data_IF_191706950380
#
_entry.id   IF_191706950380
#
_cell.length_a   1.000
_cell.length_b   1.000
_cell.length_c   1.000
_cell.angle_alpha   90.00
_cell.angle_beta   90.00
_cell.angle_gamma   90.00
#
_symmetry.space_group_name_H-M   'P 1'
#
loop_
_entity.id
_entity.type
_entity.pdbx_description
1 polymer ?
#
# COMPACT_ATOMS: atom_id res chain seq x y z
N UNK A 1 -25.55 -14.68 -9.44
CA UNK A 1 -24.42 -15.48 -9.79
C UNK A 1 -23.09 -14.70 -10.66
N UNK A 2 -22.51 -13.69 -10.16
CA UNK A 2 -21.82 -12.64 -11.10
C UNK A 2 -20.39 -13.31 -11.12
N UNK A 3 -19.84 -13.87 -12.41
CA UNK A 3 -18.63 -14.07 -13.24
C UNK A 3 -17.92 -12.51 -12.97
N UNK A 4 -17.03 -12.28 -11.85
CA UNK A 4 -15.90 -11.21 -11.76
C UNK A 4 -14.66 -12.01 -12.54
N UNK A 5 -14.81 -11.24 -13.85
CA UNK A 5 -14.07 -11.22 -14.98
C UNK A 5 -12.40 -10.24 -14.21
N UNK A 6 -11.64 -10.99 -13.41
CA UNK A 6 -10.21 -10.40 -12.90
C UNK A 6 -9.77 -10.08 -14.53
N UNK A 7 -9.83 -9.42 -15.19
CA UNK A 7 -9.34 -8.47 -16.12
C UNK A 7 -7.41 -8.46 -15.85
N UNK A 8 -6.74 -9.85 -16.04
CA UNK A 8 -5.01 -9.62 -15.90
C UNK A 8 -4.63 -8.71 -16.84
N UNK A 9 -5.09 -7.78 -16.96
CA UNK A 9 -3.99 -6.50 -17.35
C UNK A 9 -2.71 -7.05 -17.55
N UNK A 10 -1.97 -7.97 -18.76
CA UNK A 10 -0.92 -8.03 -18.45
C UNK A 10 -0.02 -7.13 -18.16
N UNK A 11 0.64 -6.94 -16.79
CA UNK A 11 1.13 -5.88 -16.02
C UNK A 11 3.09 -6.07 -16.77
N UNK A 12 3.21 -5.55 -17.63
CA UNK A 12 4.37 -5.40 -17.87
C UNK A 12 5.07 -4.42 -16.77
N UNK A 13 5.77 -5.09 -15.59
CA UNK A 13 6.82 -4.44 -14.64
C UNK A 13 8.14 -4.76 -15.55
N UNK A 14 8.39 -4.09 -16.90
CA UNK A 14 9.21 -3.87 -17.52
C UNK A 14 10.33 -3.01 -16.38
N UNK A 15 9.67 -1.95 -16.29
CA UNK A 15 10.57 -1.05 -15.52
C UNK A 15 11.47 -1.99 -14.42
N UNK A 16 11.00 -2.94 -13.75
CA UNK A 16 11.90 -3.79 -12.56
C UNK A 16 13.55 -4.24 -12.92
N UNK A 17 13.61 -4.11 -14.23
CA UNK A 17 15.10 -4.61 -14.47
C UNK A 17 16.23 -4.47 -14.04
N UNK A 18 16.18 -3.33 -13.42
CA UNK A 18 17.59 -2.38 -12.99
C UNK A 18 17.92 -2.74 -11.17
N UNK A 19 18.96 -2.98 -10.84
CA UNK A 19 19.72 -3.21 -9.44
C UNK A 19 19.77 -2.01 -8.22
N UNK A 20 19.29 -1.11 -9.62
CA UNK A 20 18.94 0.55 -8.44
C UNK A 20 17.88 1.13 -8.08
N UNK A 21 16.69 0.41 -8.42
CA UNK A 21 15.24 0.74 -8.54
C UNK A 21 14.66 0.60 -6.91
N UNK A 22 14.30 1.76 -6.50
CA UNK A 22 13.92 1.84 -5.32
C UNK A 22 11.80 2.05 -5.38
N UNK A 23 11.28 1.76 -4.93
CA UNK A 23 10.15 2.06 -5.11
C UNK A 23 8.73 0.71 -4.47
N UNK A 24 7.10 1.50 -4.12
CA UNK A 24 6.69 0.87 -3.41
C UNK A 24 5.36 0.03 -4.62
N UNK A 25 5.12 -0.92 -4.82
CA UNK A 25 4.10 -1.51 -5.13
C UNK A 25 2.74 -1.77 -4.40
N UNK A 26 1.33 -1.26 -4.42
CA UNK A 26 0.43 -2.03 -4.22
C UNK A 26 -0.27 -2.35 -5.32
N UNK A 27 -0.34 -3.93 -4.60
CA UNK A 27 -1.47 -4.73 -5.56
C UNK A 27 -2.83 -5.13 -4.66
N UNK A 28 -3.67 -5.03 -5.09
CA UNK A 28 -5.20 -5.32 -4.83
C UNK A 28 -5.53 -6.81 -4.95
N UNK A 29 -6.06 -7.42 -4.39
CA UNK A 29 -7.13 -8.81 -4.04
C UNK A 29 -8.53 -8.59 -3.69
N UNK A 30 -9.04 -9.33 -3.74
CA UNK A 30 -10.69 -9.08 -3.48
C UNK A 30 -10.90 -9.46 -1.81
N UNK A 31 -10.00 -9.91 -1.16
CA UNK A 31 -10.08 -9.88 -0.14
C UNK A 31 -8.99 -8.94 0.95
N UNK A 32 -7.82 -8.94 0.78
CA UNK A 32 -6.61 -7.69 0.93
C UNK A 32 -5.31 -6.77 -0.30
N UNK A 33 -4.30 -6.91 0.12
CA UNK A 33 -3.40 -6.35 -0.40
C UNK A 33 -2.40 -6.76 -0.02
N UNK A 34 -1.60 -6.78 -1.19
CA UNK A 34 -0.14 -6.63 -0.95
C UNK A 34 1.01 -5.20 -1.24
N UNK A 35 1.62 -4.98 0.03
CA UNK A 35 2.81 -3.72 -0.64
C UNK A 35 3.88 -4.70 -0.45
N UNK A 36 4.89 -4.49 -1.58
CA UNK A 36 6.56 -4.35 -2.00
C UNK A 36 6.88 -3.41 -2.05
N UNK A 37 8.12 -3.49 -1.28
CA UNK A 37 9.07 -2.33 -0.98
C UNK A 37 9.89 -2.72 -2.00
N UNK A 38 10.40 -2.33 -3.12
CA UNK A 38 11.29 -2.78 -3.71
C UNK A 38 12.82 -1.94 -3.68
N UNK A 39 13.85 -2.54 -3.29
CA UNK A 39 15.21 -2.42 -3.08
C UNK A 39 15.89 -3.49 -4.55
N UNK A 40 15.84 -3.13 -5.43
CA UNK A 40 16.74 -3.57 -6.56
C UNK A 40 16.29 -4.82 -7.24
N UNK A 41 16.38 -5.81 -6.35
CA UNK A 41 16.20 -7.18 -6.89
C UNK A 41 15.74 -7.89 -5.08
N UNK A 42 15.84 -7.07 -4.72
CA UNK A 42 15.11 -7.38 -3.48
C UNK A 42 13.85 -7.10 -2.89
N UNK A 43 12.44 -7.90 -2.93
CA UNK A 43 11.63 -7.54 -2.56
C UNK A 43 11.02 -7.59 -0.88
N UNK A 44 10.58 -6.36 0.09
CA UNK A 44 10.05 -6.93 1.08
C UNK A 44 8.72 -6.57 1.81
N UNK A 45 7.73 -7.68 1.46
CA UNK A 45 6.50 -7.69 1.22
C UNK A 45 5.28 -7.98 2.45
N UNK A 46 4.50 -6.62 2.66
CA UNK A 46 3.49 -6.15 3.65
C UNK A 46 2.25 -6.52 3.40
N UNK A 47 1.87 -8.13 3.95
CA UNK A 47 0.74 -8.63 3.71
C UNK A 47 -0.67 -8.28 4.39
N UNK A 48 -2.01 -8.09 3.69
CA UNK A 48 -3.17 -8.34 4.62
C UNK A 48 -3.33 -9.75 4.80
N UNK A 49 -3.53 -10.01 6.22
CA UNK A 49 -4.01 -11.24 7.10
C UNK A 49 -5.03 -11.80 5.70
N UNK A 50 -5.93 -11.28 5.06
CA UNK A 50 -7.08 -11.96 4.28
C UNK A 50 -6.56 -12.10 2.93
N UNK A 51 -5.45 -12.08 2.26
CA UNK A 51 -4.70 -12.37 1.29
C UNK A 51 -4.53 -14.08 0.78
N UNK A 52 -5.30 -14.51 -0.42
CA UNK A 52 -5.23 -15.91 -0.03
C UNK A 52 -3.69 -15.93 -0.81
N UNK A 53 -3.65 -17.64 -0.56
CA UNK A 53 -1.71 -17.92 -0.82
C UNK A 53 -1.94 -18.15 -2.47
N UNK A 54 -3.17 -18.85 -3.25
CA UNK A 54 -3.02 -18.65 -4.33
C UNK A 54 -2.40 -17.10 -5.08
N UNK A 55 -3.58 -16.06 -4.68
CA UNK A 55 -2.76 -14.66 -4.77
C UNK A 55 -2.02 -14.39 -4.63
N UNK A 56 -1.00 -14.79 -3.59
CA UNK A 56 0.20 -14.20 -3.20
C UNK A 56 1.27 -15.29 -4.04
N UNK A 57 0.81 -16.53 -4.51
CA UNK A 57 1.60 -17.38 -5.20
C UNK A 57 1.35 -17.11 -6.95
N UNK A 58 0.41 -16.35 -7.12
CA UNK A 58 0.93 -15.41 -8.37
C UNK A 58 1.06 -14.19 -8.22
N UNK A 59 0.97 -13.22 -7.50
CA UNK A 59 2.05 -12.04 -7.46
C UNK A 59 3.32 -12.53 -7.46
N UNK A 60 3.60 -13.40 -6.29
CA UNK A 60 5.30 -13.52 -6.40
C UNK A 60 5.77 -14.43 -7.61
N UNK A 61 5.27 -15.55 -8.32
CA UNK A 61 5.28 -15.64 -9.97
C UNK A 61 5.75 -14.93 -10.88
N UNK A 62 4.37 -14.15 -10.81
CA UNK A 62 4.15 -13.34 -12.48
C UNK A 62 4.81 -12.13 -12.06
N UNK A 63 4.85 -11.45 -11.09
CA UNK A 63 5.03 -10.04 -10.85
C UNK A 63 6.52 -9.79 -10.20
N UNK A 64 7.09 -10.45 -9.65
CA UNK A 64 8.08 -10.65 -8.48
C UNK A 64 9.78 -11.67 -9.45
N UNK A 65 9.29 -12.69 -8.83
CA UNK A 65 10.12 -13.48 -9.96
C UNK A 65 10.38 -13.63 -11.22
N UNK A 66 9.67 -13.57 -12.06
CA UNK A 66 9.52 -13.74 -13.17
C UNK A 66 10.64 -12.03 -14.16
N UNK A 67 10.42 -10.98 -13.25
CA UNK A 67 10.88 -9.56 -12.98
C UNK A 67 12.10 -9.57 -12.48
N UNK A 68 12.93 -10.94 -11.77
CA UNK A 68 14.19 -10.54 -11.49
C UNK A 68 14.27 -10.70 -9.74
N UNK A 69 13.02 -10.67 -9.14
CA UNK A 69 13.61 -10.63 -7.16
C UNK A 69 13.95 -12.05 -7.43
N UNK A 70 15.31 -11.82 -6.42
CA UNK A 70 15.92 -12.96 -5.84
C UNK A 70 15.65 -13.57 -4.28
N UNK A 71 14.97 -12.51 -3.80
CA UNK A 71 14.38 -12.49 -2.46
C UNK A 71 13.66 -11.78 -2.45
N UNK A 72 12.37 -12.79 -1.68
CA UNK A 72 10.97 -12.41 -1.06
C UNK A 72 11.15 -12.45 0.30
N UNK A 73 10.64 -11.14 1.43
CA UNK A 73 10.79 -11.47 2.88
C UNK A 73 9.37 -10.73 3.20
N UNK A 74 8.67 -11.77 3.99
CA UNK A 74 7.52 -11.55 4.58
C UNK A 74 7.71 -10.57 5.76
N UNK A 75 7.17 -9.01 5.48
CA UNK A 75 7.17 -8.20 7.11
C UNK A 75 5.88 -8.33 7.65
N UNK A 76 6.35 -9.27 8.69
CA UNK A 76 4.81 -9.85 9.79
C UNK A 76 5.21 -8.81 11.25
N UNK A 77 6.08 -8.45 11.52
CA UNK A 77 6.45 -7.37 12.84
C UNK A 77 6.82 -5.88 11.96
N UNK A 78 6.81 -5.62 13.57
CA UNK A 78 8.23 -4.57 13.35
C UNK A 78 9.58 -4.71 12.74
N UNK A 79 10.04 -4.05 11.75
CA UNK A 79 11.04 -4.14 10.90
C UNK A 79 11.87 -2.87 10.65
N UNK A 80 13.32 -3.02 11.40
CA UNK A 80 14.25 -2.11 10.43
C UNK A 80 15.12 -2.72 9.48
N UNK A 81 15.20 -2.62 8.43
CA UNK A 81 15.74 -2.92 6.80
C UNK A 81 15.99 -1.72 6.51
N UNK A 82 17.48 -1.71 6.34
CA UNK A 82 18.23 -0.38 5.24
C UNK A 82 16.89 0.91 5.48
N UNK A 83 17.10 1.19 4.43
CA UNK A 83 16.32 2.71 4.14
C UNK A 83 14.62 2.40 4.58
N UNK A 84 14.14 0.98 5.22
CA UNK A 84 12.68 0.54 5.12
C UNK A 84 12.92 0.67 6.82
N UNK A 85 11.64 1.52 7.66
CA UNK A 85 11.49 1.43 8.78
C UNK A 85 9.92 1.07 8.77
N UNK A 86 9.33 -0.13 9.59
CA UNK A 86 8.11 -0.50 9.78
C UNK A 86 7.61 -0.75 10.79
N UNK A 87 7.06 0.50 11.99
CA UNK A 87 6.60 0.37 13.41
C UNK A 87 5.56 -0.28 13.21
N UNK A 88 4.60 -1.29 13.51
CA UNK A 88 3.73 -2.22 13.26
C UNK A 88 2.78 -1.42 14.78
N UNK A 89 3.37 -1.21 15.71
CA UNK A 89 2.16 -0.28 16.96
C UNK A 89 1.67 0.63 16.33
N UNK A 90 2.47 1.96 16.00
CA UNK A 90 2.30 2.93 15.36
C UNK A 90 1.66 2.81 13.81
N UNK A 91 1.62 1.60 13.23
CA UNK A 91 1.24 1.72 11.74
C UNK A 91 1.65 2.63 10.88
N UNK A 92 3.10 2.65 10.98
CA UNK A 92 4.00 3.83 10.39
C UNK A 92 5.17 3.43 9.48
N UNK A 93 5.10 3.27 8.39
CA UNK A 93 5.75 3.20 7.28
C UNK A 93 6.75 4.42 6.86
N UNK A 94 8.50 3.87 7.25
CA UNK A 94 9.37 5.21 6.48
C UNK A 94 9.90 4.40 5.31
N UNK A 95 10.05 4.79 4.14
CA UNK A 95 10.73 3.68 3.00
C UNK A 95 11.29 4.76 2.16
N UNK A 96 12.87 5.20 2.55
CA UNK A 96 13.79 6.10 1.59
C UNK A 96 12.95 7.33 1.77
N UNK A 97 13.04 7.82 2.88
CA UNK A 97 12.39 9.56 3.45
C UNK A 97 10.82 9.23 3.37
N UNK A 98 10.25 8.92 2.54
CA UNK A 98 8.23 9.12 2.50
C UNK A 98 8.01 8.46 3.68
N UNK A 99 6.75 8.85 4.29
CA UNK A 99 6.36 8.53 5.84
C UNK A 99 4.76 7.94 5.04
N UNK A 100 4.43 6.94 5.64
CA UNK A 100 2.88 6.33 5.03
C UNK A 100 2.60 5.76 6.72
N UNK A 101 1.23 5.93 6.66
CA UNK A 101 0.64 5.48 7.77
C UNK A 101 -0.25 4.41 6.76
N UNK A 102 -0.84 3.48 7.41
CA UNK A 102 -1.35 2.38 7.50
C UNK A 102 -2.80 2.65 8.32
N UNK A 103 -4.01 2.97 7.71
CA UNK A 103 -4.59 2.73 8.15
C UNK A 103 -5.99 1.36 8.36
N UNK A 104 -5.30 0.47 8.89
CA UNK A 104 -6.28 -0.50 9.32
C UNK A 104 -6.54 -1.52 10.01
N UNK A 105 -7.44 -2.67 9.86
CA UNK A 105 -8.01 -3.13 11.06
C UNK A 105 -8.79 -2.09 12.47
N UNK A 106 -9.18 -3.07 13.17
CA UNK A 106 -10.41 -2.81 14.14
C UNK A 106 -9.84 -3.11 15.41
N UNK A 107 -9.23 -1.80 15.60
CA UNK A 107 -8.82 -1.01 17.26
C UNK A 107 -8.79 0.12 17.63
N UNK A 108 -9.65 0.25 18.90
CA UNK A 108 -9.48 1.92 19.11
C UNK A 108 -8.05 2.49 19.02
N UNK A 109 -7.84 3.42 18.51
CA UNK A 109 -6.28 3.81 17.49
C UNK A 109 -6.81 5.32 18.29
N UNK A 110 -5.72 5.76 19.51
CA UNK A 110 -5.17 6.84 19.62
C UNK A 110 -4.19 7.10 18.71
N UNK A 111 -4.91 8.44 17.83
CA UNK A 111 -4.12 9.12 16.93
C UNK A 111 -3.22 10.19 17.80
N UNK A 112 -2.42 9.65 17.02
CA UNK A 112 -1.13 11.05 17.41
C UNK A 112 -1.41 11.93 15.79
N UNK A 113 -0.79 13.10 16.53
CA UNK A 113 -1.20 14.01 15.56
C UNK A 113 0.53 13.68 14.33
N UNK A 114 0.46 13.43 13.10
CA UNK A 114 1.30 12.86 11.95
C UNK A 114 1.10 13.53 10.61
N UNK A 115 1.95 14.15 9.84
CA UNK A 115 2.60 14.84 9.06
C UNK A 115 3.03 13.61 7.96
N UNK A 116 2.27 13.19 6.82
CA UNK A 116 2.55 12.00 6.18
C UNK A 116 2.63 12.16 4.86
N UNK A 117 3.58 11.43 4.02
CA UNK A 117 3.19 11.75 2.29
C UNK A 117 2.06 10.98 1.89
N UNK A 118 1.79 9.55 2.66
CA UNK A 118 0.59 8.95 2.05
C UNK A 118 0.17 8.15 3.43
N UNK A 119 -1.71 8.64 3.01
CA UNK A 119 -2.48 7.82 4.07
C UNK A 119 -3.15 6.27 3.26
N UNK A 120 -2.79 5.41 3.78
CA UNK A 120 -3.25 3.99 3.23
C UNK A 120 -4.63 3.71 4.20
N UNK A 121 -5.54 3.04 3.32
CA UNK A 121 -6.97 3.13 4.07
C UNK A 121 -7.42 1.72 3.48
N UNK A 122 -7.28 0.88 4.68
CA UNK A 122 -7.45 -0.50 4.38
C UNK A 122 -8.99 -0.56 5.61
N UNK A 123 -9.12 -2.25 5.02
CA UNK A 123 -10.30 -3.36 5.27
C UNK A 123 -10.33 -2.62 6.91
N UNK A 124 -11.13 -2.70 7.37
CA UNK A 124 -11.63 -3.38 8.62
C UNK A 124 -11.68 -1.99 10.02
N UNK A 125 -10.90 -0.22 8.86
CA UNK A 125 -11.09 0.96 9.90
C UNK A 125 -12.17 1.17 10.03
N UNK A 126 -12.63 1.46 11.46
CA UNK A 126 -13.73 2.00 11.91
C UNK A 126 -13.76 3.73 12.28
N UNK A 127 -12.79 4.42 12.14
CA UNK A 127 -12.59 6.08 12.53
C UNK A 127 -13.00 6.25 11.45
N UNK A 128 -14.37 7.72 11.42
CA UNK A 128 -14.73 8.01 10.34
C UNK A 128 -13.34 9.39 9.96
N UNK A 129 -13.71 9.48 8.70
CA UNK A 129 -12.59 10.26 7.87
C UNK A 129 -11.82 11.09 8.31
N UNK A 130 -13.36 12.05 8.21
CA UNK A 130 -12.97 13.52 9.26
C UNK A 130 -12.36 13.51 10.41
N UNK A 131 -12.49 12.65 11.49
CA UNK A 131 -11.62 12.35 12.82
C UNK A 131 -10.41 11.89 12.08
N UNK A 132 -9.86 10.94 11.85
CA UNK A 132 -8.57 10.85 11.21
C UNK A 132 -7.92 12.16 10.54
N UNK A 133 -8.73 12.67 9.52
CA UNK A 133 -8.14 13.81 8.99
C UNK A 133 -7.60 15.42 9.64
N UNK A 134 -8.42 15.01 11.29
CA UNK A 134 -8.12 16.20 12.10
C UNK A 134 -6.54 15.22 12.54
N UNK A 135 -5.85 14.28 13.01
CA UNK A 135 -4.82 14.24 13.64
C UNK A 135 -3.63 13.90 12.54
N UNK A 136 -4.48 12.67 11.58
CA UNK A 136 -3.29 12.34 10.37
C UNK A 136 -3.26 13.55 9.13
N UNK A 137 -2.18 13.92 8.81
CA UNK A 137 -2.53 15.57 7.68
C UNK A 137 -2.07 14.28 6.46
N UNK A 138 -2.32 13.80 5.36
CA UNK A 138 -1.50 13.17 4.51
C UNK A 138 -1.55 13.90 2.97
N UNK A 139 -0.49 14.05 2.53
CA UNK A 139 -0.59 14.44 0.92
C UNK A 139 -1.34 13.70 0.23
N UNK A 140 -1.47 12.45 0.08
CA UNK A 140 -2.18 11.81 -0.74
C UNK A 140 -2.94 10.57 -0.07
N UNK A 141 -4.25 10.36 -0.13
CA UNK A 141 -4.89 9.39 0.24
C UNK A 141 -5.47 8.30 -0.60
N UNK A 142 -4.20 6.88 0.05
CA UNK A 142 -5.03 5.31 -1.07
C UNK A 142 -6.29 4.90 -0.31
N UNK A 143 -7.31 4.74 -1.29
CA UNK A 143 -8.44 3.91 -0.78
C UNK A 143 -7.90 2.18 -0.78
N UNK A 144 -7.71 1.79 -0.62
CA UNK A 144 -7.84 0.09 -0.76
C UNK A 144 -8.94 -0.77 -1.52
N UNK A 145 -8.84 -1.64 -2.17
CA UNK A 145 -10.17 -2.15 -2.75
C UNK A 145 -11.27 -3.17 -1.67
N UNK A 146 -10.29 -3.39 -0.41
CA UNK A 146 -10.86 -3.69 0.79
C UNK A 146 -11.73 -3.25 1.59
N UNK A 147 -11.63 -1.58 1.66
CA UNK A 147 -12.71 -0.81 2.37
C UNK A 147 -13.93 -0.81 1.81
N UNK A 148 -15.05 -0.74 2.73
CA UNK A 148 -16.36 -0.78 2.05
C UNK A 148 -16.89 0.33 1.47
N UNK A 149 -17.66 -0.03 0.51
CA UNK A 149 -18.39 1.11 -0.51
C UNK A 149 -18.78 2.40 0.10
N UNK A 150 -19.76 2.47 1.05
CA UNK A 150 -20.16 3.35 2.02
C UNK A 150 -18.61 4.47 2.59
N UNK A 151 -18.48 3.51 3.33
CA UNK A 151 -16.66 3.92 3.45
C UNK A 151 -16.03 4.90 2.63
N UNK A 152 -15.68 4.45 1.25
CA UNK A 152 -14.88 5.08 0.15
C UNK A 152 -15.84 6.17 0.10
N UNK A 153 -17.03 6.48 -0.26
CA UNK A 153 -17.71 7.42 -0.28
C UNK A 153 -17.62 8.54 0.92
N UNK A 154 -17.89 8.22 1.82
CA UNK A 154 -17.46 8.99 2.83
C UNK A 154 -15.77 9.52 3.38
N UNK A 155 -14.62 9.00 2.53
CA UNK A 155 -13.56 9.15 2.52
C UNK A 155 -13.56 10.13 1.42
N UNK A 156 -13.77 9.89 -0.17
CA UNK A 156 -14.13 10.92 -1.04
C UNK A 156 -14.20 12.17 -0.37
N UNK A 157 -15.49 12.25 -0.55
CA UNK A 157 -15.98 13.50 0.27
C UNK A 157 -15.15 14.09 0.96
N UNK A 158 -14.36 13.77 2.30
CA UNK A 158 -13.78 14.28 2.99
C UNK A 158 -12.38 14.99 2.52
N UNK A 159 -11.94 14.18 1.68
CA UNK A 159 -10.61 14.32 1.14
C UNK A 159 -11.49 15.57 -0.14
N UNK A 160 -12.26 15.45 -0.61
CA UNK A 160 -12.53 16.68 -1.49
C UNK A 160 -12.62 17.89 -0.87
N UNK A 161 -13.11 18.14 0.62
CA UNK A 161 -13.21 18.75 1.28
C UNK A 161 -11.82 19.60 1.89
N UNK A 162 -10.95 18.38 2.05
CA UNK A 162 -9.84 19.04 2.60
C UNK A 162 -9.05 19.28 1.37
N UNK A 163 -9.19 18.99 0.09
CA UNK A 163 -8.36 19.70 -1.07
C UNK A 163 -7.40 18.53 -1.24
N UNK A 164 -7.41 17.22 -0.32
CA UNK A 164 -6.37 15.78 -0.66
C UNK A 164 -6.53 15.17 -1.81
N UNK A 165 -5.65 14.76 -2.48
CA UNK A 165 -5.82 13.81 -3.71
C UNK A 165 -5.73 12.87 -2.98
N UNK A 166 -6.80 12.18 -3.95
CA UNK A 166 -7.26 10.45 -3.40
C UNK A 166 -7.25 9.55 -4.63
N UNK A 167 -6.60 8.87 -4.39
CA UNK A 167 -6.59 7.36 -5.53
C UNK A 167 -7.00 6.17 -4.84
N UNK A 168 -8.53 5.76 -5.26
CA UNK A 168 -9.25 4.70 -5.31
C UNK A 168 -8.32 3.29 -6.10
N UNK A 169 -7.64 2.40 -5.44
CA UNK A 169 -6.85 1.61 -6.05
C UNK A 169 -8.16 0.65 -6.61
N UNK A 170 -9.00 0.38 -6.28
CA UNK A 170 -10.34 -0.94 -6.79
C UNK A 170 -10.58 -0.67 -8.20
N UNK A 171 -10.23 0.57 -9.01
CA UNK A 171 -10.02 1.15 -10.84
C UNK A 171 -9.43 0.66 -10.80
N UNK A 172 -8.23 0.21 -10.45
CA UNK A 172 -6.76 0.71 -11.20
C UNK A 172 -6.11 -0.65 -11.17
N UNK A 173 -6.34 -1.99 -9.88
CA UNK A 173 -6.13 -2.85 -9.77
C UNK A 173 -4.30 -2.89 -9.21
N UNK A 174 -3.38 -1.81 -9.51
CA UNK A 174 -1.81 -1.09 -8.55
C UNK A 174 -1.75 0.32 -8.75
N UNK A 175 -0.81 0.47 -7.60
CA UNK A 175 -0.24 1.92 -8.14
C UNK A 175 1.22 1.62 -7.88
N UNK A 176 2.30 2.46 -8.24
CA UNK A 176 3.39 2.15 -8.01
C UNK A 176 4.06 3.72 -7.82
N UNK A 177 4.35 4.02 -6.27
CA UNK A 177 5.09 5.16 -5.94
C UNK A 177 6.35 5.12 -6.15
N UNK A 178 7.16 6.01 -6.62
CA UNK A 178 8.80 6.78 -6.54
C UNK A 178 9.05 6.54 -5.43
N UNK A 179 10.35 6.33 -4.70
CA UNK A 179 10.78 6.97 -3.27
C UNK A 179 11.27 8.15 -3.57
N UNK A 180 11.39 9.01 -2.47
CA UNK A 180 12.44 10.36 -2.99
C UNK A 180 13.74 10.12 -3.30
N UNK A 181 14.25 9.29 -3.09
CA UNK A 181 15.75 9.03 -3.42
C UNK A 181 16.50 8.70 -4.14
N UNK A 182 15.26 8.37 -5.10
CA UNK A 182 14.96 7.37 -5.95
C UNK A 182 16.34 7.63 -7.24
N UNK A 183 16.51 8.60 -7.19
CA UNK A 183 17.40 9.27 -9.16
C UNK A 183 18.32 10.21 -8.59
N UNK A 184 19.96 9.74 -7.95
CA UNK A 184 20.61 10.84 -7.82
C UNK A 184 21.65 9.73 -8.64
N UNK A 185 22.14 10.74 -9.92
CA UNK A 185 22.64 9.74 -11.34
C UNK A 185 23.89 8.98 -11.09
#
# INVERSE_FOLDING_TARGET
>A
MGLVFLGSLPFYARDIHYIQQKGIFIYESKKGHIIDFVFGKTFLVLKHEGVSQQTEEFTASKNRLMHGAERLIDIRDSLNYSSLFFKKEKREINFCGLKIYVLAENRNVELESSEVDYLLVGKGNKCKASFVLEYIKPDTIFLLSSVEKYKKESWQICAKENQIPLIDLTERGFYKIKAKEAWSN
#
